data_IF_884253635455
#
_entry.id   IF_884253635455
#
_cell.length_a   1.000
_cell.length_b   1.000
_cell.length_c   1.000
_cell.angle_alpha   90.00
_cell.angle_beta   90.00
_cell.angle_gamma   90.00
#
_symmetry.space_group_name_H-M   'P 1'
#
loop_
_entity.id
_entity.type
_entity.pdbx_description
1 polymer ?
#
# COMPACT_ATOMS: atom_id res chain seq x y z
N UNK A 1 22.13 -11.06 1.00
CA UNK A 1 20.95 -10.84 1.61
C UNK A 1 19.85 -11.81 2.00
N UNK A 2 20.17 -12.00 3.48
CA UNK A 2 19.47 -12.85 4.50
C UNK A 2 17.67 -12.83 4.74
N UNK A 3 17.07 -13.57 4.42
CA UNK A 3 15.59 -13.79 4.21
C UNK A 3 14.87 -14.67 5.04
N UNK A 4 14.46 -14.16 6.08
CA UNK A 4 13.42 -15.26 6.99
C UNK A 4 11.78 -15.06 6.94
N UNK A 5 11.29 -16.14 6.70
CA UNK A 5 9.81 -16.45 6.96
C UNK A 5 9.62 -16.40 8.12
N UNK A 6 8.10 -15.83 8.35
CA UNK A 6 7.14 -15.67 9.13
C UNK A 6 6.43 -16.95 9.16
N UNK A 7 6.30 -17.64 10.09
CA UNK A 7 5.25 -18.24 9.41
C UNK A 7 3.60 -18.53 10.33
N UNK A 8 2.74 -18.45 10.11
CA UNK A 8 1.36 -18.04 10.88
C UNK A 8 -0.19 -18.08 10.27
N UNK A 9 0.27 -17.52 9.05
CA UNK A 9 -0.79 -17.35 7.91
C UNK A 9 -1.19 -18.83 7.57
N UNK A 10 -2.58 -19.19 7.37
CA UNK A 10 -3.44 -20.20 6.64
C UNK A 10 -3.47 -19.61 5.27
N UNK A 11 -4.02 -19.18 5.11
CA UNK A 11 -4.59 -18.38 4.06
C UNK A 11 -4.26 -17.32 2.61
N UNK A 12 -4.12 -16.56 1.82
CA UNK A 12 -3.67 -15.77 1.23
C UNK A 12 -3.20 -14.57 1.80
N UNK A 13 -2.17 -13.84 2.13
CA UNK A 13 -2.32 -12.59 3.01
C UNK A 13 -2.16 -11.15 1.69
N UNK A 14 -2.67 -9.96 1.98
CA UNK A 14 -3.32 -9.23 1.15
C UNK A 14 -2.43 -7.30 1.65
N UNK A 15 -1.93 -7.54 2.45
CA UNK A 15 -2.16 -6.50 3.33
C UNK A 15 -1.06 -5.99 4.02
N UNK A 16 0.19 -5.34 4.29
CA UNK A 16 1.40 -5.34 5.25
C UNK A 16 1.44 -3.85 5.69
N UNK A 17 1.43 -3.60 7.04
CA UNK A 17 1.84 -1.78 7.43
C UNK A 17 3.39 -2.00 8.17
N UNK A 18 4.35 -1.89 8.27
CA UNK A 18 5.27 -1.39 9.36
C UNK A 18 4.83 -0.53 10.07
N UNK A 19 5.42 -0.96 11.87
CA UNK A 19 4.78 0.45 13.24
C UNK A 19 5.60 1.56 12.28
N UNK A 20 6.00 2.81 12.38
CA UNK A 20 6.81 3.79 12.01
C UNK A 20 7.69 3.94 13.12
N UNK A 21 7.76 3.37 14.36
CA UNK A 21 8.96 3.72 14.85
C UNK A 21 9.32 2.40 16.20
N UNK A 22 8.35 1.51 15.60
CA UNK A 22 9.17 -0.02 16.34
C UNK A 22 9.59 -1.31 15.27
N UNK A 23 10.17 -1.82 15.54
CA UNK A 23 10.90 -2.88 14.77
C UNK A 23 9.00 -4.29 15.09
N UNK A 24 8.35 -3.88 14.62
CA UNK A 24 6.37 -4.26 14.41
C UNK A 24 6.43 -4.61 12.60
N UNK A 25 5.69 -5.64 12.63
CA UNK A 25 4.91 -4.83 10.86
C UNK A 25 3.47 -6.02 11.75
N UNK A 26 2.52 -5.29 11.15
CA UNK A 26 0.66 -5.81 11.20
C UNK A 26 0.62 -6.42 9.65
N UNK A 27 0.14 -7.51 9.61
CA UNK A 27 -0.29 -8.03 8.20
C UNK A 27 -1.72 -9.27 8.54
N UNK A 28 -2.26 -8.96 7.13
CA UNK A 28 -3.80 -9.65 7.04
C UNK A 28 -4.13 -9.74 5.59
N UNK A 29 -4.94 -10.84 5.78
CA UNK A 29 -5.59 -11.79 4.47
C UNK A 29 -7.05 -11.99 4.73
N UNK A 30 -7.08 -13.40 4.03
CA UNK A 30 -7.74 -14.04 3.94
C UNK A 30 -7.94 -15.06 5.42
N UNK A 31 -7.60 -15.18 6.06
CA UNK A 31 -7.13 -15.54 7.39
C UNK A 31 -8.53 -15.18 8.46
N UNK A 32 -9.10 -13.78 7.94
CA UNK A 32 -9.80 -12.78 8.69
C UNK A 32 -9.37 -12.77 10.22
N UNK A 33 -7.99 -12.57 10.63
CA UNK A 33 -7.29 -11.94 11.54
C UNK A 33 -6.30 -11.34 11.03
N UNK A 34 -5.62 -10.29 12.07
CA UNK A 34 -4.22 -9.15 11.87
C UNK A 34 -3.25 -10.35 12.85
N UNK A 35 -2.31 -10.29 12.38
CA UNK A 35 -0.87 -10.90 12.60
C UNK A 35 0.20 -9.92 13.18
N UNK A 36 0.45 -9.48 14.24
CA UNK A 36 1.22 -8.55 14.75
C UNK A 36 2.62 -9.31 14.86
N UNK A 37 3.71 -9.05 14.44
CA UNK A 37 4.89 -9.84 14.19
C UNK A 37 5.96 -8.97 14.58
N UNK A 38 6.89 -9.27 15.45
CA UNK A 38 8.18 -8.88 16.07
C UNK A 38 9.08 -9.48 15.10
N UNK A 39 10.08 -7.95 14.50
CA UNK A 39 10.83 -8.39 13.32
C UNK A 39 12.06 -9.05 13.70
N UNK A 40 12.76 -8.64 15.11
CA UNK A 40 13.72 -8.87 15.50
C UNK A 40 14.00 -10.22 15.86
N UNK A 41 12.66 -10.56 16.62
CA UNK A 41 12.79 -11.78 17.47
C UNK A 41 12.04 -13.09 16.10
N UNK A 42 11.55 -12.58 15.06
CA UNK A 42 11.01 -13.44 14.08
C UNK A 42 9.70 -14.22 14.34
N UNK A 43 9.20 -13.68 15.05
CA UNK A 43 8.11 -14.42 15.71
C UNK A 43 6.38 -13.68 15.71
N UNK A 44 5.28 -14.34 15.65
CA UNK A 44 3.84 -13.69 15.67
C UNK A 44 3.95 -13.50 17.73
N UNK A 45 3.49 -12.20 17.79
CA UNK A 45 3.18 -11.47 18.93
C UNK A 45 1.40 -11.44 19.28
N UNK A 46 0.65 -11.28 18.30
CA UNK A 46 -0.58 -10.90 19.07
C UNK A 46 -1.16 -11.24 17.71
N UNK A 47 -2.86 -11.70 17.88
CA UNK A 47 -3.42 -11.55 16.32
C UNK A 47 -5.07 -10.99 16.95
N UNK A 48 -5.26 -9.93 16.04
CA UNK A 48 -6.47 -9.08 16.49
C UNK A 48 -7.65 -9.95 15.43
N UNK A 49 -8.59 -10.82 16.20
CA UNK A 49 -9.71 -12.22 15.66
C UNK A 49 -10.81 -11.64 15.02
N UNK A 50 -11.42 -10.35 15.74
CA UNK A 50 -12.56 -9.44 15.73
C UNK A 50 -12.53 -9.04 14.41
N UNK A 51 -12.63 -9.96 13.01
CA UNK A 51 -12.60 -9.93 11.71
C UNK A 51 -13.54 -10.81 11.00
N UNK A 52 -14.70 -10.45 10.61
CA UNK A 52 -15.31 -11.45 9.77
C UNK A 52 -15.34 -11.46 8.28
N UNK A 53 -14.79 -10.41 7.70
CA UNK A 53 -13.53 -10.47 6.30
C UNK A 53 -12.89 -10.30 5.91
N UNK A 54 -12.24 -11.08 4.46
CA UNK A 54 -11.38 -10.55 3.75
C UNK A 54 -10.48 -9.56 4.20
N UNK A 55 -9.07 -8.84 4.86
CA UNK A 55 -8.84 -7.92 4.63
C UNK A 55 -7.75 -7.61 3.43
N UNK A 56 -7.79 -6.16 3.02
CA UNK A 56 -7.35 -5.80 1.78
C UNK A 56 -6.41 -5.14 2.14
N UNK A 57 -6.33 -3.96 2.88
CA UNK A 57 -5.98 -2.54 3.42
C UNK A 57 -5.34 -2.20 4.79
N UNK A 58 -4.14 -2.35 5.22
CA UNK A 58 -3.56 -2.04 6.92
C UNK A 58 -3.67 -0.43 7.15
N UNK A 59 -3.60 0.64 7.99
CA UNK A 59 -2.92 1.35 8.30
C UNK A 59 -2.75 1.31 10.08
N UNK A 60 -1.44 2.27 10.14
CA UNK A 60 -1.15 2.87 11.96
C UNK A 60 -1.19 3.93 11.78
N UNK A 61 -2.43 4.38 12.98
CA UNK A 61 -2.00 5.49 13.04
C UNK A 61 -1.93 5.79 14.59
N UNK A 62 -0.27 6.47 14.93
CA UNK A 62 0.43 6.34 16.29
C UNK A 62 -0.25 7.35 17.17
N UNK A 63 -0.36 8.25 16.60
CA UNK A 63 -1.13 9.62 17.73
C UNK A 63 -2.56 8.84 18.72
N UNK A 64 -3.57 8.25 18.03
CA UNK A 64 -4.76 8.00 18.52
C UNK A 64 -4.42 6.08 18.95
N UNK A 65 -3.24 6.00 18.67
CA UNK A 65 -3.13 4.32 18.55
C UNK A 65 -4.38 3.38 17.64
N UNK A 66 -4.42 3.54 16.88
CA UNK A 66 -5.05 2.85 16.20
C UNK A 66 -4.75 2.25 15.07
N UNK A 67 -5.00 0.67 14.80
CA UNK A 67 -4.65 -0.19 13.86
C UNK A 67 -5.95 -0.24 12.94
N UNK A 68 -6.08 0.60 11.56
CA UNK A 68 -7.46 0.62 10.72
C UNK A 68 -7.20 -0.68 9.98
N UNK A 69 -8.24 -1.38 9.91
CA UNK A 69 -8.67 -2.55 8.18
C UNK A 69 -9.60 -2.46 7.68
N UNK A 70 -9.25 -2.28 6.34
CA UNK A 70 -10.41 -2.36 5.53
C UNK A 70 -10.36 -3.92 4.74
N UNK A 71 -11.68 -4.02 4.51
CA UNK A 71 -12.36 -5.27 4.55
C UNK A 71 -12.71 -5.74 3.31
N UNK A 72 -13.24 -6.48 2.69
CA UNK A 72 -14.00 -6.91 1.24
C UNK A 72 -15.26 -6.75 1.28
N UNK A 73 -15.89 -6.96 2.74
CA UNK A 73 -17.27 -7.08 2.71
C UNK A 73 -17.80 -5.01 2.76
N UNK A 74 -17.20 -3.98 2.59
CA UNK A 74 -16.98 -3.00 2.75
C UNK A 74 -16.75 -2.13 4.14
N UNK A 75 -16.81 -2.73 5.29
CA UNK A 75 -16.40 -2.92 6.55
C UNK A 75 -14.90 -2.11 7.00
N UNK A 76 -15.13 -0.47 7.47
CA UNK A 76 -13.59 -0.50 8.00
C UNK A 76 -13.95 -0.06 9.88
N UNK A 77 -12.81 -1.05 9.89
CA UNK A 77 -12.49 -1.91 11.52
C UNK A 77 -11.23 -0.76 12.12
N UNK A 78 -11.40 -0.13 13.25
CA UNK A 78 -10.83 0.58 13.97
C UNK A 78 -10.13 0.02 15.55
N UNK A 79 -9.66 -0.73 15.37
CA UNK A 79 -9.02 -1.56 16.99
C UNK A 79 -7.81 -0.59 17.07
N UNK A 80 -7.93 -0.98 18.72
CA UNK A 80 -6.99 -0.14 19.93
C UNK A 80 -5.75 -1.18 19.43
N UNK A 81 -4.47 -0.20 19.32
CA UNK A 81 -3.41 -0.96 18.90
C UNK A 81 -2.98 -2.19 20.27
N UNK A 82 -2.85 -1.31 21.37
CA UNK A 82 -2.44 -1.53 22.72
C UNK A 82 -3.36 -3.26 23.49
N UNK A 83 -4.80 -2.90 23.07
CA UNK A 83 -5.20 -3.97 23.58
C UNK A 83 -6.06 -5.21 22.50
N UNK A 84 -5.53 -4.71 21.53
CA UNK A 84 -6.20 -5.39 20.11
C UNK A 84 -7.84 -5.36 20.20
N UNK A 85 -8.60 -4.21 20.98
CA UNK A 85 -10.06 -4.47 21.27
C UNK A 85 -10.60 -4.14 19.68
N UNK A 86 -11.78 -4.36 19.33
CA UNK A 86 -12.27 -3.36 18.19
C UNK A 86 -13.06 -2.61 18.98
N UNK A 87 -13.01 -1.16 18.35
CA UNK A 87 -13.14 0.24 19.18
C UNK A 87 -14.30 0.46 18.33
N UNK A 88 -14.78 0.77 16.69
CA UNK A 88 -15.62 1.08 16.19
C UNK A 88 -15.57 0.07 14.78
N UNK A 89 -16.51 -0.20 14.26
CA UNK A 89 -16.87 -0.49 12.52
C UNK A 89 -17.57 0.38 11.75
N UNK A 90 -17.17 0.75 10.61
CA UNK A 90 -18.03 1.48 9.29
C UNK A 90 -17.80 1.01 8.71
N UNK A 91 -19.85 0.78 7.87
CA UNK A 91 -19.96 0.08 6.90
C UNK A 91 -19.20 1.52 5.60
N UNK A 92 -19.06 0.74 4.82
CA UNK A 92 -18.68 1.89 3.43
C UNK A 92 -18.89 1.38 2.42
N UNK A 93 -20.12 -0.01 1.80
CA UNK A 93 -20.83 -0.26 1.04
C UNK A 93 -19.99 -1.20 -0.23
N UNK A 94 -18.84 -1.03 -0.02
CA UNK A 94 -18.06 -2.02 -1.15
C UNK A 94 -16.47 -2.09 -0.56
N UNK A 95 -16.46 -2.88 -1.02
CA UNK A 95 -14.56 -3.36 -0.74
C UNK A 95 -13.45 -2.36 -0.60
N UNK A 96 -13.01 -2.50 0.66
CA UNK A 96 -11.71 -1.09 0.69
C UNK A 96 -10.79 -2.14 0.25
N UNK A 97 -9.49 -0.94 -0.54
CA UNK A 97 -8.39 -1.50 -1.08
C UNK A 97 -7.27 -0.99 -0.93
N UNK A 98 -7.79 0.05 -0.55
CA UNK A 98 -6.43 1.44 0.01
C UNK A 98 -6.92 1.93 1.25
N UNK A 99 -6.48 2.56 2.38
CA UNK A 99 -6.54 3.75 3.02
C UNK A 99 -4.91 3.86 3.64
N UNK A 100 -5.09 5.32 3.63
CA UNK A 100 -3.95 6.43 4.47
C UNK A 100 -4.30 7.58 5.10
N UNK A 101 -3.71 7.50 6.30
CA UNK A 101 -3.70 8.35 7.58
C UNK A 101 -2.95 9.39 6.54
N UNK A 102 -3.91 10.99 7.06
CA UNK A 102 -3.24 12.65 6.84
C UNK A 102 -3.21 12.72 7.88
N UNK A 103 -1.82 12.85 8.06
CA UNK A 103 -1.53 13.65 9.73
C UNK A 103 -1.84 14.70 10.11
N UNK A 104 -2.08 16.13 8.94
CA UNK A 104 -2.36 17.15 9.15
C UNK A 104 -3.55 17.73 9.32
N UNK A 105 -4.38 17.33 8.85
CA UNK A 105 -6.08 17.17 8.49
C UNK A 105 -7.00 16.16 10.06
N UNK A 106 -6.08 15.26 10.43
CA UNK A 106 -6.60 13.97 11.55
C UNK A 106 -7.19 13.14 10.18
N UNK A 107 -7.32 13.21 9.24
CA UNK A 107 -8.27 12.25 8.38
C UNK A 107 -7.63 11.22 7.62
N UNK A 108 -8.62 10.35 7.52
CA UNK A 108 -8.12 9.02 6.76
C UNK A 108 -8.99 9.02 5.56
N UNK A 109 -7.83 8.87 4.70
CA UNK A 109 -8.58 8.64 3.02
C UNK A 109 -8.76 7.43 2.64
N UNK A 110 -9.88 6.81 2.38
CA UNK A 110 -10.10 5.33 2.00
C UNK A 110 -10.62 5.10 0.76
N UNK A 111 -9.79 4.52 0.00
CA UNK A 111 -10.68 4.03 -1.82
C UNK A 111 -11.52 2.70 -1.49
N UNK A 112 -12.65 2.74 -2.35
CA UNK A 112 -13.60 1.50 -2.84
C UNK A 112 -13.60 0.95 -4.06
N UNK A 113 -13.96 -0.50 -3.91
CA UNK A 113 -13.81 -1.11 -5.67
C UNK A 113 -14.69 -0.70 -6.04
N UNK A 114 -16.20 0.10 -6.30
CA UNK A 114 -16.87 1.17 -6.93
C UNK A 114 -15.91 2.43 -7.45
N UNK A 115 -15.36 2.48 -7.08
CA UNK A 115 -14.46 4.10 -7.48
C UNK A 115 -14.85 5.32 -6.59
N UNK A 116 -15.42 5.00 -5.27
CA UNK A 116 -15.80 5.74 -4.88
C UNK A 116 -14.23 6.02 -3.67
N UNK A 117 -14.02 7.56 -3.06
CA UNK A 117 -12.59 7.88 -2.09
C UNK A 117 -14.13 8.41 -0.94
N UNK A 118 -13.52 7.92 0.11
CA UNK A 118 -14.31 8.19 1.67
C UNK A 118 -13.06 9.14 2.37
N UNK A 119 -13.56 10.73 2.88
CA UNK A 119 -12.80 10.90 4.20
C UNK A 119 -13.40 10.52 5.16
N UNK A 120 -12.59 10.48 6.04
CA UNK A 120 -13.13 10.32 7.45
C UNK A 120 -12.49 10.70 8.47
N UNK A 121 -13.19 11.50 9.62
CA UNK A 121 -12.29 12.02 10.49
C UNK A 121 -12.04 10.77 11.69
N UNK A 122 -10.58 11.38 12.18
CA UNK A 122 -10.39 10.27 13.44
C UNK A 122 -10.96 10.63 14.42
N UNK A 123 -11.45 11.96 14.85
CA UNK A 123 -11.96 12.38 15.90
C UNK A 123 -12.63 11.60 16.35
N UNK A 124 -14.04 11.40 15.63
CA UNK A 124 -15.67 10.98 15.95
C UNK A 124 -15.73 10.11 14.93
N UNK A 125 -14.45 9.85 14.20
CA UNK A 125 -14.85 8.48 13.23
C UNK A 125 -15.90 8.06 12.12
N UNK A 126 -16.33 9.74 11.19
CA UNK A 126 -17.93 9.80 11.19
C UNK A 126 -16.90 10.06 9.84
N UNK A 127 -17.88 9.70 8.50
CA UNK A 127 -17.75 10.24 6.91
C UNK A 127 -17.63 12.13 6.64
N UNK A 128 -17.19 12.72 6.46
CA UNK A 128 -16.57 13.93 6.40
C UNK A 128 -16.83 14.25 4.93
N UNK A 129 -16.62 13.76 4.23
CA UNK A 129 -16.52 13.59 2.38
C UNK A 129 -16.86 12.06 1.81
N UNK A 130 -17.54 12.32 0.73
CA UNK A 130 -17.25 11.36 -0.25
C UNK A 130 -17.19 11.81 -1.64
N UNK A 131 -17.04 11.60 -2.67
CA UNK A 131 -16.71 11.21 -4.02
C UNK A 131 -16.34 10.13 -4.43
N UNK A 132 -17.19 10.51 -5.83
CA UNK A 132 -16.35 9.46 -7.09
C UNK A 132 -15.59 9.47 -8.06
N UNK A 133 -14.40 8.77 -7.86
CA UNK A 133 -13.03 9.22 -8.64
C UNK A 133 -13.23 8.17 -10.10
N UNK A 134 -14.32 7.72 -10.23
CA UNK A 134 -14.60 7.18 -11.97
C UNK A 134 -15.90 5.70 -10.87
N UNK A 135 -15.52 5.05 -12.47
CA UNK A 135 -16.60 4.00 -11.80
C UNK A 135 -16.19 2.01 -11.34
N UNK A 136 -14.94 2.56 -11.74
CA UNK A 136 -13.86 1.19 -11.38
C UNK A 136 -13.11 1.44 -10.15
N UNK A 137 -12.82 0.51 -9.97
CA UNK A 137 -11.87 0.10 -8.73
C UNK A 137 -10.81 0.76 -8.65
N UNK A 138 -10.38 1.55 -7.35
CA UNK A 138 -9.55 2.34 -6.99
C UNK A 138 -8.54 1.76 -6.00
N UNK A 139 -7.40 1.08 -6.79
CA UNK A 139 -6.66 0.28 -5.98
C UNK A 139 -5.57 0.69 -5.18
N UNK A 140 -5.44 2.06 -5.55
CA UNK A 140 -4.10 3.30 -4.89
C UNK A 140 -4.69 4.30 -5.31
N UNK A 141 -3.86 4.99 -3.56
CA UNK A 141 -3.79 6.71 -4.00
C UNK A 141 -2.60 6.93 -3.26
N UNK A 142 -2.53 8.38 -3.91
CA UNK A 142 -1.18 8.98 -2.97
C UNK A 142 -1.90 10.45 -2.79
N UNK A 143 -1.18 11.40 -1.75
CA UNK A 143 -1.16 12.70 -1.81
C UNK A 143 0.06 13.59 -1.42
N UNK A 144 0.31 14.21 -1.29
CA UNK A 144 1.54 15.35 -1.47
C UNK A 144 1.09 16.65 -0.34
N UNK A 145 0.86 17.32 0.49
CA UNK A 145 0.31 18.32 1.25
C UNK A 145 1.32 19.48 0.52
N UNK A 146 2.90 19.22 -0.02
CA UNK A 146 3.55 20.30 -0.65
C UNK A 146 2.99 20.61 -2.09
N UNK A 147 2.13 19.58 -2.60
CA UNK A 147 1.86 20.03 -3.63
C UNK A 147 0.38 20.19 -3.84
N UNK A 148 0.00 19.74 -2.57
CA UNK A 148 -1.66 20.17 -2.24
C UNK A 148 -2.25 19.24 -3.36
N UNK A 149 -2.06 17.68 -3.73
CA UNK A 149 -2.73 17.09 -4.37
C UNK A 149 -2.96 15.71 -4.04
N UNK A 150 -4.34 15.41 -4.14
CA UNK A 150 -4.59 13.48 -4.03
C UNK A 150 -4.75 13.47 -5.74
N UNK A 151 -3.94 12.24 -5.93
CA UNK A 151 -3.99 11.49 -6.78
C UNK A 151 -4.34 10.11 -6.78
N UNK A 152 -5.41 9.39 -7.17
CA UNK A 152 -5.79 8.26 -7.23
C UNK A 152 -5.67 7.57 -8.71
N UNK A 153 -5.25 6.21 -8.57
CA UNK A 153 -5.32 5.11 -9.53
C UNK A 153 -5.72 4.33 -9.54
N UNK A 154 -6.67 4.01 -10.91
CA UNK A 154 -7.89 3.29 -11.55
C UNK A 154 -7.76 2.10 -12.14
N UNK A 155 -8.71 1.29 -12.28
CA UNK A 155 -9.14 0.20 -12.78
C UNK A 155 -9.18 0.30 -14.59
N UNK A 156 -9.64 1.44 -14.37
CA UNK A 156 -10.19 2.44 -16.16
C UNK A 156 -9.27 3.12 -16.80
N UNK A 157 -7.61 2.98 -16.20
CA UNK A 157 -6.58 2.63 -16.83
C UNK A 157 -6.15 4.46 -16.56
N UNK A 158 -6.93 5.34 -15.85
CA UNK A 158 -6.84 6.78 -15.92
C UNK A 158 -6.10 6.76 -13.90
N UNK A 159 -5.63 8.25 -14.01
CA UNK A 159 -4.89 8.50 -13.01
C UNK A 159 -5.69 10.00 -12.64
N UNK A 160 -6.09 10.29 -12.02
CA UNK A 160 -6.95 11.26 -11.17
C UNK A 160 -6.10 12.06 -10.34
N UNK A 161 -6.03 13.23 -10.93
CA UNK A 161 -5.67 14.49 -9.52
C UNK A 161 -6.76 15.45 -9.04
N UNK A 162 -6.65 15.62 -7.62
CA UNK A 162 -7.94 16.53 -6.67
C UNK A 162 -7.19 17.31 -5.81
N UNK A 163 -7.67 18.42 -5.99
CA UNK A 163 -6.64 19.35 -5.00
C UNK A 163 -7.15 18.47 -3.62
N UNK A 164 -5.89 18.35 -2.24
CA UNK A 164 -5.71 17.86 -1.41
C UNK A 164 -6.65 18.73 -0.27
N UNK A 165 -7.16 19.52 -0.41
CA UNK A 165 -7.48 20.39 0.70
C UNK A 165 -8.94 20.82 0.24
N UNK A 166 -9.79 20.27 -0.54
CA UNK A 166 -11.48 20.77 -0.86
C UNK A 166 -12.01 19.11 -1.64
N UNK A 167 -10.77 18.24 -1.88
CA UNK A 167 -11.18 17.52 -3.05
C UNK A 167 -11.67 17.50 -4.62
N UNK A 168 -11.93 18.95 -4.74
CA UNK A 168 -12.37 18.95 -6.32
C UNK A 168 -11.49 18.32 -6.97
N UNK A 169 -11.60 18.18 -7.93
CA UNK A 169 -11.31 17.63 -9.26
C UNK A 169 -10.02 18.63 -10.11
N UNK A 170 -9.25 18.49 -10.57
CA UNK A 170 -8.27 19.02 -11.24
C UNK A 170 -8.09 18.58 -12.54
N UNK A 171 -7.01 17.17 -12.80
CA UNK A 171 -7.12 16.93 -14.34
C UNK A 171 -7.08 15.57 -13.99
N UNK A 172 -6.89 14.75 -14.86
CA UNK A 172 -7.15 13.05 -15.42
C UNK A 172 -6.47 13.22 -16.61
N UNK A 173 -5.46 11.93 -16.54
CA UNK A 173 -4.72 11.34 -17.74
C UNK A 173 -5.14 9.96 -17.76
N UNK A 174 -4.96 9.34 -19.06
CA UNK A 174 -4.31 7.96 -19.43
C UNK A 174 -3.25 7.84 -19.02
N UNK A 175 -2.97 6.92 -18.21
CA UNK A 175 -1.52 6.45 -17.24
C UNK A 175 -1.27 4.72 -17.89
N UNK A 176 -2.17 4.21 -18.39
CA UNK A 176 -1.80 2.92 -18.96
C UNK A 176 -2.37 2.51 -19.18
N UNK A 177 -2.10 1.45 -20.57
CA UNK A 177 -3.12 0.45 -21.56
C UNK A 177 -3.42 -0.37 -20.65
N UNK A 178 -3.60 -0.30 -19.40
CA UNK A 178 -4.35 -1.43 -18.19
C UNK A 178 -4.57 -1.17 -16.93
N UNK A 179 -5.70 -1.23 -16.18
CA UNK A 179 -5.86 -0.78 -14.97
C UNK A 179 -4.60 -0.61 -14.21
N UNK A 180 -4.52 0.65 -13.46
CA UNK A 180 -3.27 1.08 -12.64
C UNK A 180 -3.66 0.34 -11.56
N UNK A 181 -2.48 -0.18 -10.79
CA UNK A 181 -2.70 -0.76 -9.84
C UNK A 181 -1.81 -0.04 -8.77
N UNK A 182 -0.90 0.99 -9.17
CA UNK A 182 -0.10 1.30 -7.61
C UNK A 182 -0.16 2.81 -7.76
N UNK A 183 0.48 3.87 -7.27
CA UNK A 183 0.63 5.16 -7.80
C UNK A 183 1.65 5.97 -6.18
N UNK A 184 2.73 6.70 -6.50
CA UNK A 184 3.15 7.22 -5.47
C UNK A 184 3.72 8.35 -5.93
N UNK A 185 3.75 9.39 -5.05
CA UNK A 185 4.98 10.52 -5.47
C UNK A 185 6.09 10.43 -4.80
N UNK A 186 7.09 10.76 -5.51
CA UNK A 186 8.42 10.59 -5.07
C UNK A 186 9.14 11.66 -4.07
N UNK A 187 9.73 11.65 -2.62
CA UNK A 187 10.15 12.29 -2.00
C UNK A 187 10.26 13.24 -2.18
N UNK A 188 10.95 13.92 -3.21
CA UNK A 188 10.97 15.42 -3.69
C UNK A 188 10.11 15.92 -4.72
N UNK A 189 9.13 15.33 -4.47
CA UNK A 189 7.21 15.82 -4.80
C UNK A 189 7.40 16.31 -6.82
N UNK A 190 9.10 15.85 -6.88
CA UNK A 190 8.89 16.19 -8.64
C UNK A 190 7.90 15.42 -9.59
N UNK A 191 7.95 13.90 -9.30
CA UNK A 191 7.30 13.41 -9.59
C UNK A 191 6.62 12.17 -9.30
N UNK A 192 5.34 11.75 -10.25
CA UNK A 192 4.31 10.79 -9.65
C UNK A 192 5.05 9.13 -10.29
N UNK A 193 5.48 7.99 -9.64
CA UNK A 193 5.62 7.01 -10.17
C UNK A 193 4.13 6.27 -9.96
N UNK A 194 3.85 5.54 -11.18
CA UNK A 194 2.59 4.96 -11.36
C UNK A 194 3.38 3.23 -11.99
N UNK A 195 2.58 2.16 -11.57
CA UNK A 195 2.66 0.88 -11.84
C UNK A 195 1.12 0.22 -12.24
N UNK A 196 1.36 -0.41 -13.22
CA UNK A 196 0.19 -1.16 -13.86
C UNK A 196 0.16 -2.68 -13.88
N UNK A 197 -1.29 -3.15 -14.64
CA UNK A 197 -1.63 -4.62 -14.49
C UNK A 197 -0.75 -5.09 -16.05
N UNK A 198 -0.39 -3.68 -17.06
CA UNK A 198 0.65 -3.67 -18.26
C UNK A 198 1.70 -4.17 -18.00
N UNK A 199 2.23 -4.16 -16.58
CA UNK A 199 3.80 -4.62 -15.98
C UNK A 199 4.46 -3.74 -16.45
N UNK A 200 3.82 -2.11 -17.07
CA UNK A 200 5.28 -1.06 -16.56
C UNK A 200 4.99 -0.37 -15.68
N UNK A 201 6.03 0.13 -15.71
CA UNK A 201 6.43 1.29 -14.50
C UNK A 201 6.33 2.83 -15.58
N UNK A 202 5.91 3.59 -14.90
CA UNK A 202 5.84 4.79 -15.74
C UNK A 202 6.01 6.20 -14.22
N UNK A 203 6.95 6.98 -15.20
CA UNK A 203 7.24 8.53 -14.20
C UNK A 203 6.55 9.59 -14.92
N UNK A 204 5.89 10.26 -14.23
CA UNK A 204 4.88 11.56 -14.57
C UNK A 204 5.81 12.73 -13.74
N UNK A 205 6.12 13.86 -14.42
CA UNK A 205 6.59 15.10 -13.96
C UNK A 205 4.76 15.60 -13.08
N UNK A 206 5.23 16.36 -11.99
CA UNK A 206 3.78 16.33 -11.00
C UNK A 206 3.73 17.99 -12.07
N UNK A 207 4.19 18.88 -12.33
CA UNK A 207 4.07 19.93 -12.72
C UNK A 207 2.49 20.45 -14.19
N UNK A 208 2.88 18.95 -15.11
CA UNK A 208 2.67 19.06 -16.32
C UNK A 208 2.02 17.86 -16.73
N UNK A 209 2.12 16.30 -15.91
CA UNK A 209 1.68 15.25 -16.08
C UNK A 209 2.19 14.69 -17.22
N UNK A 210 3.62 15.25 -17.88
CA UNK A 210 4.20 14.68 -19.00
C UNK A 210 4.72 13.28 -18.80
N UNK A 211 5.04 12.04 -19.02
CA UNK A 211 5.85 11.20 -18.82
C UNK A 211 6.90 11.16 -19.18
N UNK A 212 8.05 10.79 -18.06
CA UNK A 212 9.12 11.12 -18.77
C UNK A 212 10.15 9.64 -18.94
N UNK A 213 9.49 8.83 -18.00
CA UNK A 213 9.77 7.24 -18.21
C UNK A 213 8.58 6.37 -18.51
N UNK A 214 9.03 5.11 -19.43
CA UNK A 214 8.38 4.10 -19.74
C UNK A 214 8.94 2.86 -19.86
N UNK A 215 9.16 1.97 -19.46
CA UNK A 215 9.45 0.95 -19.46
C UNK A 215 8.85 -0.57 -18.29
N UNK A 216 9.73 -1.63 -19.32
CA UNK A 216 8.43 -2.97 -18.79
C UNK A 216 9.38 -3.35 -17.40
N UNK A 217 8.94 -3.02 -16.05
CA UNK A 217 9.50 -3.25 -15.05
C UNK A 217 9.21 -4.32 -14.57
N UNK A 218 8.32 -5.51 -14.88
CA UNK A 218 7.90 -6.67 -14.15
C UNK A 218 7.63 -7.46 -15.47
N UNK A 219 6.94 -8.89 -15.49
CA UNK A 219 6.69 -9.82 -16.57
C UNK A 219 5.20 -9.47 -16.10
N UNK A 220 4.45 -9.04 -14.79
CA UNK A 220 2.81 -9.28 -14.64
C UNK A 220 2.51 -7.88 -13.69
N UNK A 221 1.59 -7.58 -13.66
CA UNK A 221 0.82 -6.66 -12.95
C UNK A 221 1.78 -6.10 -11.52
N UNK A 222 2.11 -5.00 -11.70
CA UNK A 222 2.67 -4.37 -10.38
C UNK A 222 1.23 -4.05 -9.37
N UNK A 223 1.65 -4.26 -8.27
CA UNK A 223 0.54 -4.33 -7.13
C UNK A 223 1.37 -2.91 -6.53
N UNK A 224 2.30 -2.38 -5.73
CA UNK A 224 2.49 -1.22 -5.36
C UNK A 224 4.04 -1.17 -5.02
N UNK A 225 4.12 0.57 -4.84
CA UNK A 225 5.54 1.08 -5.02
C UNK A 225 5.65 1.54 -3.74
N UNK A 226 6.60 1.24 -2.77
CA UNK A 226 7.00 1.70 -1.53
C UNK A 226 8.50 2.44 -1.82
N UNK A 227 8.88 3.79 -1.82
CA UNK A 227 10.23 4.07 -1.29
C UNK A 227 10.59 4.26 -0.14
N UNK A 228 12.31 4.01 0.12
CA UNK A 228 13.12 3.42 1.18
C UNK A 228 12.94 5.18 2.24
N UNK A 229 12.70 4.97 3.47
CA UNK A 229 12.15 6.09 4.16
C UNK A 229 14.33 7.37 4.26
N UNK A 230 14.62 7.23 4.13
CA UNK A 230 16.04 7.64 4.41
C UNK A 230 17.46 7.59 2.83
N UNK A 231 17.21 6.43 1.88
CA UNK A 231 17.87 5.69 0.91
C UNK A 231 16.91 6.59 -0.14
N UNK A 232 17.82 6.67 -1.28
CA UNK A 232 17.88 6.62 -2.79
C UNK A 232 17.21 5.71 -3.48
N UNK A 233 16.32 4.71 -2.75
CA UNK A 233 15.71 3.74 -3.47
C UNK A 233 14.21 3.66 -3.22
N UNK A 234 13.77 2.62 -4.08
CA UNK A 234 12.39 2.41 -4.02
C UNK A 234 12.24 1.14 -4.33
N UNK A 235 11.52 0.11 -4.04
CA UNK A 235 10.87 -1.34 -4.31
C UNK A 235 9.60 -1.23 -4.68
N UNK A 236 8.82 -2.40 -5.72
CA UNK A 236 7.93 -2.86 -6.74
C UNK A 236 7.96 -4.01 -6.14
N UNK A 237 6.73 -4.44 -5.89
CA UNK A 237 6.09 -5.81 -6.37
C UNK A 237 5.02 -6.61 -7.25
N UNK A 238 4.77 -7.33 -7.03
CA UNK A 238 3.48 -8.05 -8.89
C UNK A 238 3.54 -9.20 -8.64
N UNK A 239 2.42 -9.53 -9.39
CA UNK A 239 1.51 -10.86 -9.67
C UNK A 239 3.33 -11.88 -10.12
N UNK A 240 4.25 -11.46 -10.62
CA UNK A 240 5.31 -12.08 -11.32
C UNK A 240 6.08 -12.80 -10.10
N UNK A 241 5.64 -13.03 -8.80
CA UNK A 241 6.56 -13.65 -7.71
C UNK A 241 7.43 -13.21 -7.17
N UNK A 242 7.90 -11.84 -7.98
CA UNK A 242 9.09 -10.72 -7.45
C UNK A 242 8.86 -9.45 -7.09
N UNK A 243 10.09 -9.28 -5.87
CA UNK A 243 10.33 -7.55 -5.71
C UNK A 243 11.44 -7.03 -6.08
N UNK A 244 11.44 -6.24 -6.34
CA UNK A 244 12.65 -5.37 -7.47
C UNK A 244 12.63 -4.35 -6.61
N UNK A 245 13.89 -4.05 -6.53
CA UNK A 245 14.82 -2.48 -5.91
C UNK A 245 15.25 -1.77 -6.83
N UNK A 246 14.93 -0.49 -7.08
CA UNK A 246 15.31 0.27 -7.49
C UNK A 246 15.92 1.96 -7.45
N UNK A 247 17.18 2.38 -7.85
CA UNK A 247 17.54 3.67 -7.63
C UNK A 247 16.43 5.03 -8.16
N UNK A 248 16.44 5.73 -7.41
CA UNK A 248 15.71 6.81 -7.47
C UNK A 248 15.94 7.61 -8.12
N UNK A 249 17.47 7.78 -8.78
CA UNK A 249 17.89 9.06 -9.52
C UNK A 249 18.03 8.65 -10.90
N UNK A 250 17.65 7.40 -11.59
CA UNK A 250 17.94 6.80 -13.16
C UNK A 250 16.81 5.69 -13.42
N UNK A 251 15.70 5.25 -12.65
CA UNK A 251 15.01 4.31 -12.32
C UNK A 251 16.09 3.09 -13.15
N UNK A 252 16.94 2.78 -12.36
CA UNK A 252 17.95 1.31 -13.02
C UNK A 252 17.44 0.54 -11.66
N UNK A 253 17.37 -0.74 -12.39
CA UNK A 253 17.05 -1.89 -11.24
C UNK A 253 18.66 -1.84 -10.49
N UNK A 254 18.33 -1.97 -8.99
CA UNK A 254 19.63 -2.42 -8.18
C UNK A 254 19.42 -3.91 -8.06
N UNK A 255 17.94 -4.54 -7.77
CA UNK A 255 17.59 -5.74 -7.08
C UNK A 255 16.50 -6.26 -7.65
N UNK A 256 17.00 -7.69 -7.99
CA UNK A 256 15.45 -7.95 -8.26
C UNK A 256 15.54 -9.45 -7.23
N UNK A 257 14.70 -9.89 -6.41
CA UNK A 257 14.33 -10.49 -5.39
C UNK A 257 13.25 -11.75 -5.69
N UNK A 258 14.01 -12.74 -6.21
CA UNK A 258 12.92 -13.70 -6.94
C UNK A 258 13.48 -14.91 -6.29
N UNK A 259 13.01 -16.49 -6.61
CA UNK A 259 13.59 -17.63 -6.94
C UNK A 259 14.58 -17.86 -8.00
N UNK A 260 13.97 -17.22 -8.97
CA UNK A 260 14.52 -17.46 -10.18
C UNK A 260 16.31 -16.73 -10.06
N UNK A 261 16.60 -15.81 -9.10
CA UNK A 261 17.65 -15.35 -8.92
C UNK A 261 18.23 -15.70 -7.80
N UNK A 262 17.84 -17.28 -7.30
CA UNK A 262 18.63 -17.51 -6.26
C UNK A 262 18.14 -17.13 -5.35
N UNK A 263 17.42 -16.76 -4.91
CA UNK A 263 16.92 -16.01 -3.26
C UNK A 263 15.86 -17.29 -2.69
N UNK A 264 15.52 -17.29 -1.63
CA UNK A 264 14.29 -18.07 -1.06
C UNK A 264 13.11 -17.24 -1.24
N UNK A 265 12.39 -16.99 -2.32
CA UNK A 265 11.50 -15.93 -2.71
C UNK A 265 10.48 -16.56 -2.38
N UNK A 266 9.30 -15.73 -3.14
CA UNK A 266 7.90 -15.92 -2.72
C UNK A 266 7.15 -16.67 -4.00
N UNK A 267 6.46 -18.04 -3.70
CA UNK A 267 6.28 -18.90 -4.90
C UNK A 267 4.94 -18.26 -6.02
N UNK A 268 3.99 -17.59 -5.32
CA UNK A 268 3.18 -16.63 -5.70
C UNK A 268 2.90 -15.70 -5.67
N UNK A 269 2.00 -14.85 -6.48
CA UNK A 269 2.00 -13.06 -6.23
C UNK A 269 2.16 -12.69 -5.06
N UNK A 270 3.19 -11.82 -5.09
CA UNK A 270 3.50 -10.99 -3.81
C UNK A 270 2.33 -9.42 -4.02
N UNK A 271 1.32 -9.59 -3.22
CA UNK A 271 0.43 -9.02 -2.97
C UNK A 271 0.87 -7.16 -2.55
N UNK A 272 1.52 -7.39 -1.18
CA UNK A 272 1.64 -5.57 -0.66
C UNK A 272 3.45 -5.73 -0.07
N UNK A 273 3.98 -4.92 -0.24
CA UNK A 273 5.26 -4.98 0.60
C UNK A 273 5.61 -3.60 1.47
N UNK A 274 5.90 -3.38 2.28
CA UNK A 274 6.95 -1.84 2.52
C UNK A 274 7.90 -2.61 3.46
N UNK A 275 8.70 -1.33 3.65
CA UNK A 275 9.92 -1.31 4.52
C UNK A 275 9.73 -0.89 5.92
N UNK A 276 10.34 -1.72 6.78
CA UNK A 276 10.72 -1.35 8.05
C UNK A 276 10.97 0.12 8.60
N UNK A 277 10.50 0.34 9.52
CA UNK A 277 10.87 1.75 10.22
C UNK A 277 12.12 2.13 10.19
N UNK A 278 12.77 1.42 9.87
CA UNK A 278 14.46 1.78 10.34
C UNK A 278 15.30 1.98 8.71
N UNK A 279 14.56 1.26 7.78
CA UNK A 279 14.56 1.45 6.50
C UNK A 279 15.34 -0.30 5.92
N UNK A 280 16.16 -0.64 7.14
CA UNK A 280 16.72 -1.86 6.66
C UNK A 280 16.47 -3.14 6.48
N UNK A 281 14.84 -3.62 6.84
CA UNK A 281 14.20 -4.69 5.63
C UNK A 281 13.30 -4.19 5.25
N UNK A 282 12.73 -4.98 3.90
CA UNK A 282 11.56 -5.10 3.40
C UNK A 282 10.69 -6.10 4.05
N UNK A 283 9.54 -6.18 4.59
CA UNK A 283 8.04 -7.15 4.38
C UNK A 283 7.39 -7.28 3.03
N UNK A 284 7.17 -8.50 3.14
CA UNK A 284 6.49 -8.60 1.52
C UNK A 284 5.43 -9.72 2.43
N UNK A 285 4.17 -10.07 1.14
CA UNK A 285 3.13 -10.75 1.56
C UNK A 285 2.80 -11.35 0.47
N UNK A 286 2.01 -12.60 0.42
CA UNK A 286 1.61 -13.08 -0.89
C UNK A 286 0.68 -13.91 -0.64
N UNK A 287 0.16 -14.73 -1.90
CA UNK A 287 -0.87 -15.56 -2.03
C UNK A 287 -0.32 -16.93 -1.45
N UNK A 288 0.77 -17.11 -1.28
CA UNK A 288 1.81 -18.22 -0.93
C UNK A 288 1.39 -18.67 0.87
N UNK A 289 0.64 -17.82 1.09
CA UNK A 289 0.17 -17.87 2.67
C UNK A 289 1.82 -17.22 3.63
N UNK A 290 3.01 -16.97 2.72
CA UNK A 290 4.44 -16.15 3.54
C UNK A 290 3.83 -15.24 3.72
N UNK A 291 4.72 -14.20 4.84
CA UNK A 291 5.49 -13.17 4.99
C UNK A 291 7.07 -13.22 5.25
N UNK A 292 7.49 -12.75 4.25
CA UNK A 292 9.18 -12.92 4.28
C UNK A 292 9.51 -11.18 4.63
N UNK A 293 10.51 -11.19 5.48
CA UNK A 293 11.45 -10.33 5.70
C UNK A 293 12.75 -10.10 5.35
N UNK A 294 13.35 -9.27 4.53
CA UNK A 294 14.43 -9.60 3.18
C UNK A 294 15.32 -8.57 4.10
N UNK A 295 16.47 -8.40 4.50
CA UNK A 295 17.70 -7.79 4.72
C UNK A 295 18.15 -6.93 3.97
N UNK A 296 17.70 -5.44 4.03
CA UNK A 296 18.40 -4.64 3.10
C UNK A 296 19.57 -4.10 3.74
N UNK A 297 20.64 -4.21 2.82
CA UNK A 297 22.38 -3.53 2.82
C UNK A 297 22.54 -2.99 1.48
N UNK A 298 22.54 -1.69 1.38
CA UNK A 298 22.92 -0.96 0.12
C UNK A 298 24.19 -0.88 0.28
#
# INVERSE_FOLDING_TARGET
>A
MRVDTLEGHNNPVYAVVSHPELSLAYTAGNDKGIVEWDLVNQKHLRIFNQVRSTIYALEIVIPQQLLIAGCNDGTLLFFDLSSTKLLKAIPLASAIFHIKYHPVKEELIVSTDNGSIFIISLTDKSILHQFKSGNEKIRAFDFSDVLNYLVTASNDNLVRVYNLQDYTFIHEFEAHSMGVGAVKFSPDHRFLLTGSRDAHLRSWHTQNWACEHNFPAHLFAIYKIAYHPTLPYFITCSRDKSIKIWRTEDLSLFKNLSIDKGLPGHRLSVNDICWSADGKSIISVSDDKQVKVWDFTA
#
